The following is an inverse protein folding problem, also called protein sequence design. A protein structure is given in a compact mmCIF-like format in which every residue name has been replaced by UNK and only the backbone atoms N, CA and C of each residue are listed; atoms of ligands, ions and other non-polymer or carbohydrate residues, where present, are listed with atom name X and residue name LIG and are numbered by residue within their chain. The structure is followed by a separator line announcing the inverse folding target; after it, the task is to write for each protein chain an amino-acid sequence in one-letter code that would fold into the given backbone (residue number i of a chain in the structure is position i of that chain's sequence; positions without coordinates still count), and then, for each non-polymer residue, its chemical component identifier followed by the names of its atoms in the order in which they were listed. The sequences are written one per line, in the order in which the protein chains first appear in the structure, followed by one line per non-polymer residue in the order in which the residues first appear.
data_IF_290745026312
#
_entry.id   IF_290745026312
#
_cell.length_a   1.000
_cell.length_b   1.000
_cell.length_c   1.000
_cell.angle_alpha   90.00
_cell.angle_beta   90.00
_cell.angle_gamma   90.00
#
_symmetry.space_group_name_H-M   'P 1'
#
loop_
_entity.id
_entity.type
_entity.pdbx_description
1 polymer ?
#
# COMPACT_ATOMS: atom_id res chain seq x y z
N UNK A 1 16.00 -54.41 -36.66
CA UNK A 1 16.83 -54.32 -35.04
C UNK A 1 17.35 -53.34 -35.28
N UNK A 2 16.77 -51.77 -34.86
CA UNK A 2 17.37 -50.64 -34.72
C UNK A 2 17.00 -50.71 -32.98
N UNK A 3 17.84 -50.47 -32.21
CA UNK A 3 17.66 -49.89 -30.69
C UNK A 3 18.06 -48.28 -30.55
N UNK A 4 16.92 -47.84 -30.22
CA UNK A 4 17.15 -46.44 -29.51
C UNK A 4 17.03 -46.58 -27.83
N UNK A 5 18.70 -45.46 -28.22
CA UNK A 5 18.86 -45.63 -26.76
C UNK A 5 18.14 -43.87 -26.48
N UNK A 6 17.53 -44.65 -25.29
CA UNK A 6 16.93 -43.49 -24.36
C UNK A 6 17.81 -43.09 -23.48
N UNK A 7 18.25 -41.60 -23.63
CA UNK A 7 19.12 -40.68 -22.56
C UNK A 7 18.05 -40.73 -21.76
N UNK A 8 18.08 -41.09 -20.34
CA UNK A 8 17.82 -40.85 -19.01
C UNK A 8 17.79 -39.27 -18.50
N UNK A 9 16.62 -38.82 -18.82
CA UNK A 9 16.47 -37.33 -17.95
C UNK A 9 16.38 -38.21 -16.76
N UNK A 10 17.44 -37.28 -15.80
CA UNK A 10 17.50 -37.64 -14.33
C UNK A 10 16.58 -36.66 -13.98
N UNK A 11 15.79 -37.33 -12.54
CA UNK A 11 15.19 -36.33 -11.45
C UNK A 11 15.97 -35.20 -11.20
N UNK A 12 15.94 -33.57 -11.42
CA UNK A 12 16.59 -32.60 -10.97
C UNK A 12 16.37 -32.70 -9.24
N UNK A 13 16.78 -32.56 -8.29
CA UNK A 13 17.67 -32.74 -7.07
C UNK A 13 16.53 -31.67 -6.69
N UNK A 14 14.82 -32.30 -6.05
CA UNK A 14 14.67 -31.50 -5.00
C UNK A 14 15.00 -30.40 -4.47
N UNK A 15 15.79 -30.60 -3.69
CA UNK A 15 17.04 -29.56 -2.85
C UNK A 15 17.07 -28.34 -3.56
N UNK A 16 16.89 -28.13 -4.71
CA UNK A 16 17.23 -26.67 -4.95
C UNK A 16 16.48 -26.23 -6.73
N UNK A 17 15.36 -25.75 -6.20
CA UNK A 17 14.47 -24.77 -6.53
C UNK A 17 14.88 -23.63 -6.51
N UNK A 18 15.30 -23.25 -7.67
CA UNK A 18 15.59 -22.13 -7.99
C UNK A 18 14.60 -20.87 -7.95
N UNK A 19 13.10 -21.48 -7.90
CA UNK A 19 12.28 -20.68 -7.98
C UNK A 19 11.90 -20.31 -6.69
N UNK A 20 11.89 -21.63 -5.12
CA UNK A 20 11.80 -21.04 -4.55
C UNK A 20 12.67 -20.10 -3.72
N UNK A 21 14.13 -20.41 -4.15
CA UNK A 21 15.31 -19.74 -3.23
C UNK A 21 14.94 -17.89 -3.84
N UNK A 22 14.65 -17.79 -4.74
CA UNK A 22 14.28 -16.07 -5.43
C UNK A 22 13.08 -15.90 -4.62
N UNK A 23 11.85 -16.76 -4.17
CA UNK A 23 10.46 -16.22 -3.52
C UNK A 23 11.38 -16.07 -2.19
N UNK A 24 12.25 -16.85 -1.47
CA UNK A 24 12.39 -16.81 0.05
C UNK A 24 13.43 -15.36 -0.06
N UNK A 25 14.39 -15.12 -1.26
CA UNK A 25 14.96 -13.94 -0.92
C UNK A 25 14.24 -12.75 -1.62
N UNK A 26 13.23 -12.68 -1.71
CA UNK A 26 12.47 -11.77 -2.29
C UNK A 26 11.52 -11.29 -1.08
N UNK A 27 10.83 -12.09 0.35
CA UNK A 27 10.59 -12.39 1.23
C UNK A 27 10.93 -11.54 2.21
N UNK A 28 12.28 -11.93 2.32
CA UNK A 28 13.17 -11.36 3.19
C UNK A 28 13.99 -10.01 2.93
N UNK A 29 14.16 -9.69 1.21
CA UNK A 29 14.24 -8.48 0.98
C UNK A 29 13.16 -7.45 1.47
N UNK A 30 11.92 -8.00 1.06
CA UNK A 30 10.69 -6.84 1.16
C UNK A 30 10.12 -6.45 2.72
N UNK A 31 10.35 -7.49 3.57
CA UNK A 31 10.96 -7.77 5.35
C UNK A 31 11.92 -6.46 5.65
N UNK A 32 12.78 -6.75 5.20
CA UNK A 32 13.91 -5.93 5.48
C UNK A 32 13.76 -4.72 5.19
N UNK A 33 13.06 -4.30 3.69
CA UNK A 33 13.09 -3.00 3.18
C UNK A 33 12.18 -2.43 4.23
N UNK A 34 10.66 -3.29 4.40
CA UNK A 34 10.13 -2.23 5.64
C UNK A 34 10.41 -1.89 6.89
N UNK A 35 11.17 -3.02 7.80
CA UNK A 35 11.97 -2.82 9.23
C UNK A 35 12.93 -1.91 9.31
N UNK A 36 13.67 -1.39 7.79
CA UNK A 36 14.66 -0.30 7.44
C UNK A 36 14.07 1.08 7.54
N UNK A 37 12.50 0.54 6.18
CA UNK A 37 12.13 1.85 5.70
C UNK A 37 10.69 2.65 6.12
N UNK A 38 10.85 2.20 7.30
CA UNK A 38 9.21 2.32 8.14
C UNK A 38 8.95 3.90 8.34
N UNK A 39 7.88 4.56 8.11
CA UNK A 39 8.22 6.25 8.69
C UNK A 39 8.04 6.10 10.11
N UNK A 40 8.25 6.99 10.66
CA UNK A 40 7.99 7.24 12.15
C UNK A 40 6.44 8.15 12.05
N UNK A 41 5.60 7.72 12.90
CA UNK A 41 5.86 7.03 14.33
C UNK A 41 5.39 5.61 14.29
N UNK A 42 5.65 4.53 13.14
CA UNK A 42 5.44 3.26 13.25
C UNK A 42 6.57 2.84 13.61
N UNK A 43 7.71 3.17 12.98
CA UNK A 43 9.50 2.52 13.43
C UNK A 43 9.62 2.27 14.70
N UNK A 44 9.32 3.17 15.91
CA UNK A 44 8.93 3.17 17.37
C UNK A 44 8.12 1.77 17.63
N UNK A 45 6.94 1.52 17.09
CA UNK A 45 5.78 0.74 17.07
C UNK A 45 6.84 -0.98 17.59
N UNK A 46 5.80 -1.97 18.57
CA UNK A 46 6.26 -2.95 18.59
C UNK A 46 6.17 -3.91 17.56
N UNK A 47 5.61 -4.16 16.32
CA UNK A 47 5.41 -4.00 15.26
C UNK A 47 6.21 -4.66 14.62
N UNK A 48 7.13 -3.15 14.03
CA UNK A 48 8.28 -3.17 13.71
C UNK A 48 9.32 -3.61 14.46
N UNK A 49 9.44 -4.01 15.83
CA UNK A 49 10.43 -4.44 16.60
C UNK A 49 10.33 -5.93 16.43
N UNK A 50 9.27 -6.17 16.53
CA UNK A 50 9.20 -8.13 16.80
C UNK A 50 9.91 -8.66 14.51
N UNK A 51 9.22 -7.46 13.92
CA UNK A 51 9.93 -7.88 12.64
C UNK A 51 11.28 -7.99 12.19
N UNK A 52 11.72 -7.20 12.90
CA UNK A 52 13.41 -7.11 13.06
C UNK A 52 14.14 -8.41 13.42
N UNK A 53 13.31 -8.65 15.12
CA UNK A 53 13.53 -9.85 15.36
C UNK A 53 13.38 -11.23 14.37
N UNK A 54 12.19 -11.12 13.91
CA UNK A 54 12.12 -12.29 13.27
C UNK A 54 12.74 -12.48 11.61
N UNK A 55 13.25 -11.51 10.94
CA UNK A 55 14.26 -11.37 9.54
C UNK A 55 15.30 -11.91 10.38
N UNK A 56 16.19 -11.39 11.54
CA UNK A 56 17.44 -11.91 12.12
C UNK A 56 17.13 -13.19 12.31
N UNK A 57 16.50 -13.80 12.68
CA UNK A 57 15.66 -15.34 12.75
C UNK A 57 15.89 -16.28 11.31
N UNK A 58 15.22 -15.70 10.28
CA UNK A 58 15.39 -15.94 8.51
C UNK A 58 16.37 -15.64 7.71
N UNK A 59 17.63 -14.75 8.38
CA UNK A 59 19.20 -14.23 8.51
C UNK A 59 19.71 -15.44 8.54
N UNK A 60 19.50 -16.02 9.79
CA UNK A 60 20.50 -17.29 10.41
C UNK A 60 20.05 -18.35 9.75
N UNK A 61 19.18 -18.32 8.93
CA UNK A 61 18.85 -20.25 8.68
C UNK A 61 19.35 -19.99 6.76
N UNK A 62 19.04 -18.65 6.08
CA UNK A 62 20.13 -18.89 4.94
C UNK A 62 20.75 -17.18 4.53
N UNK A 63 21.84 -17.45 3.45
CA UNK A 63 22.72 -16.43 3.37
C UNK A 63 21.64 -15.46 2.15
N UNK A 64 21.47 -14.15 2.43
CA UNK A 64 20.60 -13.37 1.80
C UNK A 64 21.92 -11.94 1.89
N UNK A 65 21.77 -11.76 -0.24
CA UNK A 65 22.16 -10.27 -0.21
C UNK A 65 21.55 -9.41 0.17
N UNK A 66 22.44 -7.99 0.98
CA UNK A 66 22.18 -7.21 1.62
C UNK A 66 21.66 -6.26 1.06
N UNK A 67 19.92 -5.73 0.98
CA UNK A 67 19.72 -4.68 0.32
C UNK A 67 20.35 -3.12 -0.06
N UNK A 68 20.21 -2.76 -1.23
CA UNK A 68 20.98 -1.62 -1.27
C UNK A 68 20.10 -0.55 -0.57
N UNK A 69 21.07 0.39 0.20
CA UNK A 69 20.68 1.60 0.92
C UNK A 69 19.33 2.28 -0.06
N UNK A 70 18.08 2.34 0.87
CA UNK A 70 17.18 2.93 -0.25
C UNK A 70 16.57 3.81 0.85
N UNK A 71 15.58 5.35 0.23
CA UNK A 71 15.27 6.24 1.13
C UNK A 71 14.19 5.83 2.34
N UNK A 72 13.69 6.58 2.94
CA UNK A 72 12.51 6.26 3.75
C UNK A 72 11.36 6.20 3.21
N UNK A 73 10.32 5.22 3.38
CA UNK A 73 9.24 4.49 2.40
C UNK A 73 8.06 5.62 3.15
N UNK A 74 7.02 6.08 1.78
CA UNK A 74 5.37 6.57 2.68
C UNK A 74 4.98 5.56 2.85
N UNK A 75 3.77 6.26 3.61
CA UNK A 75 2.90 5.21 4.73
C UNK A 75 2.31 4.02 3.31
N UNK A 76 2.07 4.70 2.20
CA UNK A 76 1.46 4.02 0.83
C UNK A 76 2.65 2.47 0.56
N UNK A 77 3.92 3.34 0.59
CA UNK A 77 4.28 2.43 -0.19
C UNK A 77 4.97 1.66 0.96
N UNK A 78 4.83 1.49 2.09
CA UNK A 78 5.22 0.51 3.39
C UNK A 78 3.30 0.03 3.27
N UNK A 79 2.71 0.21 3.17
CA UNK A 79 1.43 -0.97 2.56
C UNK A 79 1.54 -1.42 1.86
N UNK A 80 1.85 -1.65 0.85
CA UNK A 80 2.09 -1.86 -0.25
C UNK A 80 3.11 -2.87 -0.28
N UNK A 81 4.09 -2.76 0.27
CA UNK A 81 5.18 -3.87 1.09
C UNK A 81 4.99 -4.90 2.00
N UNK A 82 4.01 -4.70 3.33
CA UNK A 82 3.21 -5.73 3.82
C UNK A 82 2.99 -6.26 2.98
N UNK A 83 1.86 -5.94 1.70
CA UNK A 83 0.56 -6.65 1.09
C UNK A 83 1.70 -7.66 0.70
N UNK A 84 2.40 -7.05 -0.52
CA UNK A 84 3.41 -7.91 -1.10
C UNK A 84 4.11 -9.13 -0.36
N UNK A 85 4.53 -8.65 0.99
CA UNK A 85 5.36 -9.27 2.08
C UNK A 85 4.28 -10.61 2.22
N UNK A 86 2.74 -10.40 2.79
CA UNK A 86 1.85 -11.05 3.01
C UNK A 86 1.44 -12.11 2.16
N UNK A 87 1.33 -11.46 0.56
CA UNK A 87 1.55 -12.74 -0.71
C UNK A 87 2.44 -13.75 -0.42
N UNK A 88 3.77 -13.14 -0.60
CA UNK A 88 5.25 -13.83 -0.95
C UNK A 88 5.11 -15.30 0.69
N UNK A 89 4.83 -14.68 1.81
CA UNK A 89 4.27 -15.55 2.74
C UNK A 89 3.35 -16.93 2.64
N UNK A 90 2.64 -16.32 1.92
CA UNK A 90 1.51 -17.22 1.63
C UNK A 90 1.72 -18.69 -0.04
N UNK A 91 2.22 -17.67 -0.82
CA UNK A 91 3.11 -18.25 -1.44
C UNK A 91 3.95 -19.60 -1.01
N UNK A 92 4.94 -19.17 -0.84
CA UNK A 92 5.85 -19.93 0.37
C UNK A 92 5.14 -20.93 0.96
N UNK A 93 4.47 -20.73 2.15
CA UNK A 93 3.76 -21.86 2.39
C UNK A 93 3.25 -23.10 1.91
N UNK A 94 2.33 -22.64 0.39
CA UNK A 94 1.93 -23.30 -0.32
C UNK A 94 2.82 -24.23 -1.14
N UNK A 95 4.32 -23.80 -1.01
CA UNK A 95 5.31 -24.44 -2.27
C UNK A 95 6.55 -25.20 -1.05
N UNK A 96 6.44 -24.94 0.68
CA UNK A 96 7.74 -25.18 0.92
C UNK A 96 7.33 -26.53 1.34
N UNK A 97 8.84 -27.22 0.92
CA UNK A 97 8.95 -28.51 1.00
C UNK A 97 10.18 -28.98 1.96
N UNK A 98 10.93 -27.13 2.55
CA UNK A 98 12.16 -27.66 2.63
C UNK A 98 11.96 -27.35 4.00
N UNK A 99 10.99 -26.64 4.72
CA UNK A 99 10.56 -25.94 6.27
C UNK A 99 11.73 -24.50 6.57
N UNK A 100 12.07 -23.67 5.61
CA UNK A 100 12.56 -22.71 5.67
C UNK A 100 11.47 -21.87 6.44
N UNK A 101 9.99 -21.78 6.18
CA UNK A 101 9.52 -20.90 7.07
C UNK A 101 8.51 -21.94 8.24
N UNK A 102 9.26 -22.56 8.98
CA UNK A 102 7.96 -23.55 10.09
C UNK A 102 6.77 -22.72 10.66
N UNK A 103 6.08 -23.77 10.73
CA UNK A 103 4.74 -23.17 11.59
C UNK A 103 4.82 -21.97 12.67
N UNK A 104 5.34 -21.98 13.57
CA UNK A 104 5.79 -20.82 14.48
C UNK A 104 6.53 -19.86 13.71
N UNK A 105 7.17 -19.48 12.55
CA UNK A 105 7.43 -18.78 12.46
C UNK A 105 6.15 -17.93 10.98
N UNK A 106 5.62 -18.80 10.74
CA UNK A 106 5.11 -18.40 9.78
C UNK A 106 3.81 -17.56 10.42
N UNK A 107 3.45 -18.10 11.42
CA UNK A 107 2.37 -17.43 12.37
C UNK A 107 2.70 -16.61 13.04
N UNK A 108 3.94 -16.28 13.35
CA UNK A 108 4.32 -15.18 13.94
C UNK A 108 4.50 -13.98 12.65
N UNK A 109 5.13 -14.50 11.77
CA UNK A 109 5.26 -13.36 10.46
C UNK A 109 3.82 -12.85 10.37
N UNK A 110 2.45 -13.51 9.96
CA UNK A 110 1.54 -13.45 9.55
C UNK A 110 0.37 -12.44 11.15
N UNK A 111 1.05 -12.73 12.03
CA UNK A 111 0.59 -11.79 12.88
C UNK A 111 1.12 -10.19 13.04
N UNK A 112 2.42 -10.68 12.66
CA UNK A 112 3.06 -9.16 12.97
C UNK A 112 2.93 -8.15 11.60
N UNK A 113 3.06 -8.81 10.55
CA UNK A 113 2.54 -8.48 9.16
C UNK A 113 0.67 -7.76 9.17
N UNK A 114 -0.01 -8.09 9.89
CA UNK A 114 -1.35 -8.03 10.03
C UNK A 114 -1.35 -7.16 11.35
N UNK A 115 -0.35 -7.10 12.38
CA UNK A 115 -0.70 -5.58 13.22
C UNK A 115 0.04 -4.03 12.37
N UNK A 116 1.05 -4.36 11.66
CA UNK A 116 1.80 -3.65 10.69
C UNK A 116 0.98 -3.07 9.46
N UNK A 117 0.03 -3.76 9.27
CA UNK A 117 -1.44 -3.35 8.28
C UNK A 117 -2.19 -2.34 9.23
N UNK A 118 -2.97 -2.53 10.52
CA UNK A 118 -3.13 -2.19 11.58
C UNK A 118 -3.19 -0.82 11.93
N UNK A 119 -1.34 -0.69 11.92
CA UNK A 119 -0.76 0.31 12.55
C UNK A 119 -1.06 1.49 11.10
N UNK A 120 -0.33 1.13 10.20
CA UNK A 120 -0.27 2.06 8.86
C UNK A 120 -1.68 2.08 8.97
N UNK A 121 -2.72 1.37 8.83
CA UNK A 121 -3.83 2.08 8.48
C UNK A 121 -4.29 2.49 9.52
N UNK A 122 -4.27 2.82 10.69
CA UNK A 122 -4.82 3.66 11.60
C UNK A 122 -4.02 5.08 11.56
N UNK A 123 -2.64 5.35 11.13
CA UNK A 123 -1.89 6.07 11.22
C UNK A 123 -2.35 6.91 9.46
N UNK A 124 -2.39 6.10 8.43
CA UNK A 124 -3.38 6.49 7.00
C UNK A 124 -4.64 7.44 7.53
N UNK A 125 -5.47 6.52 8.44
CA UNK A 125 -6.54 7.16 8.78
C UNK A 125 -6.28 8.71 9.66
N UNK A 126 -5.21 8.78 10.41
CA UNK A 126 -5.28 9.90 11.21
C UNK A 126 -4.77 10.70 10.13
N UNK A 127 -3.80 11.03 9.44
CA UNK A 127 -3.64 11.99 8.45
C UNK A 127 -5.00 12.37 7.80
N UNK A 128 -5.50 11.43 7.36
CA UNK A 128 -6.72 11.64 6.08
C UNK A 128 -7.90 12.08 7.27
N UNK A 129 -8.02 12.38 8.06
CA UNK A 129 -8.97 12.88 9.29
C UNK A 129 -8.55 14.12 9.65
N UNK A 130 -7.48 14.82 9.79
CA UNK A 130 -7.14 16.19 10.05
C UNK A 130 -6.88 16.39 8.42
N UNK A 131 -7.25 16.09 7.81
CA UNK A 131 -7.90 17.20 6.13
C UNK A 131 -9.39 16.85 6.36
N UNK A 132 -10.51 16.20 7.14
CA UNK A 132 -11.52 16.03 6.98
C UNK A 132 -11.98 17.43 8.00
N UNK A 133 -11.87 18.56 8.12
CA UNK A 133 -12.33 19.82 9.17
C UNK A 133 -13.00 20.75 8.16
N UNK A 134 -13.46 21.58 8.83
CA UNK A 134 -14.40 22.72 8.61
C UNK A 134 -15.67 22.30 8.13
N UNK A 135 -15.91 23.34 7.30
CA UNK A 135 -17.29 22.83 6.54
C UNK A 135 -17.19 22.56 5.22
N UNK A 136 -18.83 21.33 5.53
CA UNK A 136 -18.38 20.85 3.86
C UNK A 136 -19.54 21.34 3.54
N UNK A 137 -19.14 21.55 2.28
CA UNK A 137 -19.93 22.25 1.05
C UNK A 137 -20.11 21.44 0.11
N UNK A 138 -21.56 21.35 -0.22
CA UNK A 138 -22.12 20.66 -1.57
C UNK A 138 -22.76 21.45 -2.01
N UNK A 139 -21.95 21.82 -3.80
CA UNK A 139 -22.22 22.66 -4.89
C UNK A 139 -22.83 21.32 -5.70
N UNK A 140 -24.13 21.92 -6.10
CA UNK A 140 -24.98 21.47 -7.22
C UNK A 140 -25.60 22.39 -8.21
N UNK A 141 -24.85 22.58 -9.17
CA UNK A 141 -25.13 23.73 -10.40
C UNK A 141 -27.02 24.11 -10.49
N UNK A 142 -27.78 23.01 -10.24
CA UNK A 142 -29.07 23.25 -10.72
C UNK A 142 -30.06 24.13 -9.65
N UNK A 143 -29.37 24.07 -8.25
CA UNK A 143 -29.91 24.99 -6.88
C UNK A 143 -28.36 26.18 -6.19
N UNK A 144 -28.17 26.70 -7.47
CA UNK A 144 -27.32 27.79 -6.97
C UNK A 144 -27.90 29.25 -7.11
N UNK A 145 -28.95 29.17 -7.35
CA UNK A 145 -30.32 30.23 -7.92
C UNK A 145 -29.61 31.68 -9.40
N UNK A 146 -28.49 30.37 -9.80
CA UNK A 146 -27.95 31.44 -11.24
C UNK A 146 -27.32 32.17 -10.96
N UNK A 147 -26.18 31.49 -9.75
CA UNK A 147 -24.50 32.14 -9.24
C UNK A 147 -23.64 31.02 -10.30
N UNK A 148 -22.34 31.33 -10.49
CA UNK A 148 -21.24 29.97 -10.76
C UNK A 148 -21.19 29.04 -9.61
N UNK A 149 -20.77 28.29 -10.22
CA UNK A 149 -20.47 27.11 -9.06
C UNK A 149 -18.98 27.51 -8.59
N UNK A 150 -18.30 28.15 -9.79
CA UNK A 150 -16.73 28.33 -9.08
C UNK A 150 -16.47 29.67 -7.85
N UNK A 151 -17.83 30.94 -8.37
CA UNK A 151 -18.10 31.64 -7.04
C UNK A 151 -18.48 30.98 -5.87
N UNK A 152 -19.49 30.08 -5.70
CA UNK A 152 -20.05 29.75 -4.47
C UNK A 152 -18.66 28.98 -3.33
N UNK A 153 -17.60 28.01 -4.70
CA UNK A 153 -17.19 27.03 -4.12
C UNK A 153 -15.85 27.97 -3.55
N UNK A 154 -15.24 29.62 -4.19
CA UNK A 154 -14.63 30.55 -3.81
C UNK A 154 -14.96 30.87 -1.87
N UNK A 155 -16.53 31.30 -2.23
CA UNK A 155 -17.02 32.28 -0.93
C UNK A 155 -16.97 31.17 0.28
N UNK A 156 -17.39 29.44 -0.09
CA UNK A 156 -17.22 28.80 0.48
C UNK A 156 -16.41 28.36 1.49
N UNK A 157 -15.01 28.47 0.67
CA UNK A 157 -13.73 28.56 1.16
C UNK A 157 -13.20 29.47 2.28
N UNK A 158 -13.94 30.37 1.64
CA UNK A 158 -13.15 31.73 2.43
C UNK A 158 -13.97 31.69 3.93
N UNK A 159 -15.50 31.32 3.52
CA UNK A 159 -16.25 30.63 4.79
C UNK A 159 -15.56 30.02 5.87
N UNK A 160 -15.17 29.21 5.69
CA UNK A 160 -13.91 28.01 6.63
C UNK A 160 -14.24 26.67 5.92
N UNK A 161 -15.18 26.52 4.40
CA UNK A 161 -15.04 25.09 4.19
C UNK A 161 -14.10 25.12 3.77
N UNK A 162 -13.29 23.63 3.95
CA UNK A 162 -12.11 22.95 3.60
C UNK A 162 -12.87 21.49 2.96
N UNK A 163 -13.67 21.43 2.66
CA UNK A 163 -14.68 20.16 1.71
C UNK A 163 -15.15 20.62 1.02
N UNK A 164 -15.43 20.54 -0.61
CA UNK A 164 -16.03 20.66 -1.43
C UNK A 164 -16.50 19.61 -2.20
N UNK A 165 -18.09 19.30 -2.16
CA UNK A 165 -18.26 18.16 -3.35
C UNK A 165 -18.88 18.68 -4.23
N UNK A 166 -18.80 18.55 -5.42
CA UNK A 166 -19.62 18.82 -6.92
C UNK A 166 -20.24 17.90 -7.34
N UNK A 167 -22.03 17.95 -7.01
CA UNK A 167 -22.50 17.06 -7.50
C UNK A 167 -23.32 17.62 -8.61
N UNK A 168 -22.97 16.68 -9.72
CA UNK A 168 -23.56 17.43 -11.17
C UNK A 168 -24.23 16.28 -12.03
N UNK A 169 -25.88 16.00 -11.89
CA UNK A 169 -26.79 15.28 -12.04
C UNK A 169 -26.73 15.22 -13.61
N UNK A 170 -26.95 16.46 -14.08
CA UNK A 170 -27.32 16.73 -15.54
C UNK A 170 -26.22 17.06 -16.62
N UNK A 171 -25.22 17.53 -16.19
CA UNK A 171 -24.49 18.03 -17.21
C UNK A 171 -23.66 16.61 -18.02
N UNK A 172 -23.69 16.41 -19.27
CA UNK A 172 -22.78 15.35 -20.52
C UNK A 172 -21.40 15.22 -19.60
N UNK A 173 -20.96 14.07 -19.10
CA UNK A 173 -19.53 13.93 -18.66
C UNK A 173 -18.55 15.02 -19.01
N UNK A 174 -18.56 15.39 -20.41
CA UNK A 174 -17.71 16.13 -21.03
C UNK A 174 -18.04 18.05 -20.73
N UNK A 175 -19.22 18.47 -20.52
CA UNK A 175 -19.41 19.66 -19.83
C UNK A 175 -18.63 19.80 -18.52
N UNK A 176 -19.12 18.82 -17.60
CA UNK A 176 -18.49 18.71 -16.73
C UNK A 176 -17.23 19.02 -16.01
N UNK A 177 -16.11 18.42 -16.92
CA UNK A 177 -14.91 18.68 -16.85
C UNK A 177 -14.22 19.77 -16.34
N UNK A 178 -14.44 20.74 -17.68
CA UNK A 178 -13.53 21.93 -17.21
C UNK A 178 -13.92 23.14 -15.93
N UNK A 179 -15.26 22.42 -15.45
CA UNK A 179 -15.42 22.55 -14.12
C UNK A 179 -15.04 22.25 -12.73
N UNK A 180 -14.96 20.68 -13.10
CA UNK A 180 -14.01 19.89 -12.38
C UNK A 180 -12.48 20.66 -12.20
N UNK A 181 -12.02 20.99 -13.19
CA UNK A 181 -10.65 21.25 -13.09
C UNK A 181 -10.80 22.34 -12.78
N UNK A 182 -11.53 23.63 -12.53
CA UNK A 182 -11.38 24.84 -11.75
C UNK A 182 -11.38 24.41 -10.39
N UNK A 183 -12.59 23.68 -10.02
CA UNK A 183 -12.88 23.60 -8.52
C UNK A 183 -11.73 22.82 -7.96
N UNK A 184 -10.99 21.72 -8.77
CA UNK A 184 -9.58 21.26 -8.24
C UNK A 184 -8.36 22.03 -7.76
N UNK A 185 -7.88 22.81 -8.80
CA UNK A 185 -7.19 23.87 -8.79
C UNK A 185 -7.68 24.83 -7.51
N UNK A 186 -8.79 25.33 -7.43
CA UNK A 186 -9.25 26.05 -6.27
C UNK A 186 -8.99 25.21 -4.93
N UNK A 187 -9.48 23.99 -4.79
CA UNK A 187 -9.32 23.14 -3.98
C UNK A 187 -7.89 23.36 -3.64
N UNK A 188 -6.99 22.94 -4.47
CA UNK A 188 -5.63 22.42 -4.09
C UNK A 188 -4.85 24.03 -3.79
N UNK A 189 -4.91 25.38 -4.40
CA UNK A 189 -4.52 26.19 -3.68
C UNK A 189 -4.93 27.03 -2.31
N UNK A 190 -5.83 25.91 -1.88
CA UNK A 190 -6.38 26.39 -0.02
C UNK A 190 -6.83 25.43 0.54
N UNK A 191 -5.57 24.34 0.90
CA UNK A 191 -6.05 22.91 1.46
C UNK A 191 -7.71 22.16 1.58
N UNK A 192 -8.13 22.70 0.53
CA UNK A 192 -9.77 21.92 0.51
C UNK A 192 -9.20 20.19 -0.01
N UNK A 193 -10.20 19.61 0.35
CA UNK A 193 -10.58 18.05 -0.82
C UNK A 193 -11.72 18.78 -1.27
N UNK A 194 -11.73 18.20 -2.84
CA UNK A 194 -12.94 18.08 -3.82
C UNK A 194 -13.22 16.62 -3.87
N UNK A 195 -14.66 16.37 -3.52
CA UNK A 195 -15.07 15.43 -4.17
C UNK A 195 -16.16 15.82 -5.46
N UNK A 196 -16.13 14.53 -6.12
CA UNK A 196 -16.94 14.70 -7.60
C UNK A 196 -17.87 13.49 -7.57
N UNK A 197 -19.00 13.87 -7.68
CA UNK A 197 -20.11 12.78 -7.53
C UNK A 197 -21.06 12.34 -8.32
N UNK A 198 -21.52 11.28 -9.10
CA UNK A 198 -22.32 11.76 -10.32
C UNK A 198 -23.74 12.04 -9.66
#
# INVERSE_FOLDING_TARGET
MTSFSSSGDSPGDPLNDPWNDACRASLVQSLQRLADGCPDPIAAGSAVHRLRNLILVLKSQASFPDPAPAPGLTLSQALNLVSTSRALLTTLLEQDTTGFVGPEMSQALSETLESLVDELGRELRAQQATRVRGLYVIIDPQVTGGREPIDIARAAINGGARMLQLRDKLRDKGESLPLAKALQQLCQDNDAMLIIND
#
